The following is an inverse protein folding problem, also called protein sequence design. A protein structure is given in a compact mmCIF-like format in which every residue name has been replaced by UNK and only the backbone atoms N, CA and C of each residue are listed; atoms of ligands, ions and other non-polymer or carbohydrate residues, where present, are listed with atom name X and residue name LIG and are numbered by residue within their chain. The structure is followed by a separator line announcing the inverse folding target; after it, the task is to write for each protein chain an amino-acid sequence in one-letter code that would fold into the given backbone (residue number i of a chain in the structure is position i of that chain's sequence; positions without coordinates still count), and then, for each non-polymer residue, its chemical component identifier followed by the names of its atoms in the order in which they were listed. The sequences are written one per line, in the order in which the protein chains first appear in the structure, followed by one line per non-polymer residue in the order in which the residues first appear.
data_IF_814866237193
#
_entry.id   IF_814866237193
#
_cell.length_a   1.000
_cell.length_b   1.000
_cell.length_c   1.000
_cell.angle_alpha   90.00
_cell.angle_beta   90.00
_cell.angle_gamma   90.00
#
_symmetry.space_group_name_H-M   'P 1'
#
loop_
_entity.id
_entity.type
_entity.pdbx_description
1 polymer ?
#
# COMPACT_ATOMS: atom_id res chain seq x y z
N UNK A 1 2.86 44.69 25.27
CA UNK A 1 2.73 44.06 24.12
C UNK A 1 2.80 42.91 24.62
N UNK A 2 2.31 41.63 24.40
CA UNK A 2 1.15 41.89 23.45
C UNK A 2 0.27 40.13 23.53
N UNK A 3 -0.83 40.14 24.70
CA UNK A 3 -1.02 38.85 24.94
C UNK A 3 -1.73 37.49 24.06
N UNK A 4 -1.63 38.62 22.27
CA UNK A 4 -1.91 37.41 21.24
C UNK A 4 -0.85 37.32 20.74
N UNK A 5 0.63 37.46 21.21
CA UNK A 5 1.75 37.22 20.77
C UNK A 5 2.36 36.28 21.60
N UNK A 6 1.69 35.56 22.59
CA UNK A 6 1.93 34.78 23.46
C UNK A 6 0.92 33.27 23.07
N UNK A 7 -0.34 33.82 22.76
CA UNK A 7 -0.77 33.16 21.83
C UNK A 7 -0.55 32.26 21.02
N UNK A 8 -0.20 32.96 20.01
CA UNK A 8 0.30 32.49 18.56
C UNK A 8 1.87 31.49 18.88
N UNK A 9 2.55 32.22 20.19
CA UNK A 9 3.26 31.57 20.27
C UNK A 9 3.52 29.63 20.49
N UNK A 10 2.59 29.78 21.49
CA UNK A 10 1.74 28.43 22.47
C UNK A 10 1.26 27.56 20.85
N UNK A 11 0.29 28.04 20.06
CA UNK A 11 -0.27 27.41 19.01
C UNK A 11 0.45 26.98 18.00
N UNK A 12 1.95 27.78 17.92
CA UNK A 12 2.96 27.38 17.38
C UNK A 12 3.87 26.20 17.42
N UNK A 13 4.20 25.97 19.04
CA UNK A 13 4.91 24.88 19.81
C UNK A 13 3.84 23.54 20.01
N UNK A 14 2.85 23.77 20.20
CA UNK A 14 2.01 22.79 20.70
C UNK A 14 2.04 21.93 18.82
N UNK A 15 1.65 22.65 17.79
CA UNK A 15 1.83 22.20 16.47
C UNK A 15 3.04 21.55 15.96
N UNK A 16 4.43 22.11 16.54
CA UNK A 16 5.53 21.38 16.05
C UNK A 16 5.63 20.48 17.31
N UNK A 17 5.48 20.16 18.46
CA UNK A 17 5.00 19.05 19.27
C UNK A 17 4.20 18.31 18.71
N UNK A 18 3.07 18.38 18.29
CA UNK A 18 2.44 17.11 17.64
C UNK A 18 2.67 16.52 16.40
N UNK A 19 3.44 17.54 15.81
CA UNK A 19 4.31 16.86 14.31
C UNK A 19 5.44 16.33 14.67
N UNK A 20 6.17 16.50 16.22
CA UNK A 20 7.43 15.63 16.40
C UNK A 20 6.85 14.31 16.99
N UNK A 21 6.11 13.85 17.33
CA UNK A 21 5.28 13.22 18.49
C UNK A 21 4.62 11.96 16.91
N UNK A 22 4.67 12.56 16.30
CA UNK A 22 3.66 11.49 15.14
C UNK A 22 4.63 11.31 13.88
N UNK A 23 6.43 11.13 14.62
CA UNK A 23 7.40 10.32 13.59
C UNK A 23 7.60 9.33 14.29
N UNK A 24 7.12 8.37 14.84
CA UNK A 24 7.18 6.89 14.90
C UNK A 24 7.13 6.65 13.15
N UNK A 25 7.74 7.32 12.31
CA UNK A 25 8.32 6.25 11.11
C UNK A 25 8.49 4.69 11.50
N UNK A 26 7.25 3.96 11.52
CA UNK A 26 7.36 2.50 11.89
C UNK A 26 8.46 2.61 10.71
N UNK A 27 10.11 1.86 10.76
CA UNK A 27 10.65 0.91 9.52
C UNK A 27 9.58 -0.17 9.15
N UNK A 28 9.13 0.11 7.59
CA UNK A 28 9.01 -1.00 6.96
C UNK A 28 9.80 -1.89 6.62
N UNK A 29 10.43 -2.09 7.98
CA UNK A 29 11.19 -3.44 8.03
C UNK A 29 9.80 -4.50 8.74
N UNK A 30 8.93 -4.40 8.39
CA UNK A 30 7.54 -5.22 8.72
C UNK A 30 8.25 -6.55 8.21
N UNK A 31 8.79 -7.57 9.32
CA UNK A 31 9.17 -9.01 9.28
C UNK A 31 7.63 -9.38 9.43
N UNK A 32 6.71 -9.38 8.20
CA UNK A 32 6.30 -10.16 7.88
C UNK A 32 7.14 -11.96 8.10
N UNK A 33 6.85 -12.47 9.41
CA UNK A 33 6.32 -13.67 9.25
C UNK A 33 6.38 -14.03 8.04
N UNK A 34 7.30 -14.81 7.18
CA UNK A 34 6.67 -15.84 5.72
C UNK A 34 6.08 -17.25 6.47
N UNK A 35 5.53 -17.26 6.93
CA UNK A 35 4.65 -18.24 7.09
C UNK A 35 3.84 -17.79 5.20
N UNK A 36 4.46 -18.92 4.82
CA UNK A 36 4.28 -18.88 3.38
C UNK A 36 2.72 -18.17 2.87
N UNK A 37 2.55 -17.00 3.09
CA UNK A 37 1.11 -16.61 2.63
C UNK A 37 0.66 -17.16 1.35
N UNK A 38 -0.19 -17.98 1.51
CA UNK A 38 -1.19 -19.01 0.47
C UNK A 38 -1.50 -17.89 -0.30
N UNK A 39 -0.44 -18.22 -1.81
CA UNK A 39 -1.02 -17.43 -2.65
C UNK A 39 -2.15 -17.17 -3.17
N UNK A 40 -2.88 -15.73 -3.35
CA UNK A 40 -4.25 -15.42 -3.28
C UNK A 40 -4.50 -14.41 -4.24
N UNK A 41 -5.49 -13.98 -5.36
CA UNK A 41 -5.91 -13.02 -6.19
C UNK A 41 -5.99 -11.78 -4.98
N UNK A 42 -5.28 -10.76 -4.96
CA UNK A 42 -5.35 -9.46 -4.45
C UNK A 42 -6.58 -9.02 -4.49
N UNK A 43 -7.16 -9.23 -6.19
CA UNK A 43 -8.64 -8.37 -6.56
C UNK A 43 -9.35 -9.93 -7.29
N UNK A 44 -10.30 -10.64 -6.54
CA UNK A 44 -10.68 -11.93 -7.39
C UNK A 44 -11.67 -10.90 -8.01
N UNK A 45 -12.54 -9.96 -7.87
CA UNK A 45 -13.61 -9.47 -8.43
C UNK A 45 -13.01 -8.97 -10.15
N UNK A 46 -11.14 -8.70 -10.20
CA UNK A 46 -11.00 -8.94 -11.60
C UNK A 46 -10.03 -9.91 -12.25
N UNK A 47 -10.07 -11.02 -11.05
CA UNK A 47 -9.25 -12.09 -11.73
C UNK A 47 -10.33 -13.23 -12.41
N UNK A 48 -11.59 -12.62 -11.69
CA UNK A 48 -12.30 -14.09 -12.43
C UNK A 48 -12.82 -13.52 -13.81
N UNK A 49 -12.59 -12.39 -14.49
CA UNK A 49 -13.10 -11.95 -16.03
C UNK A 49 -12.55 -13.24 -16.74
N UNK A 50 -13.09 -13.25 -17.99
CA UNK A 50 -12.79 -14.24 -18.70
C UNK A 50 -11.92 -13.62 -19.58
N UNK A 51 -11.31 -12.35 -19.12
CA UNK A 51 -10.22 -11.93 -20.82
C UNK A 51 -9.12 -12.21 -19.47
N UNK A 52 -8.77 -12.46 -18.51
CA UNK A 52 -7.80 -12.42 -17.52
C UNK A 52 -6.72 -13.39 -18.25
N UNK A 53 -7.13 -14.50 -18.46
CA UNK A 53 -6.61 -15.91 -18.74
C UNK A 53 -5.69 -15.51 -20.07
N UNK A 54 -6.38 -14.73 -21.01
CA UNK A 54 -5.53 -14.26 -22.26
C UNK A 54 -4.53 -12.80 -21.96
N UNK A 55 -5.13 -12.35 -21.17
CA UNK A 55 -3.93 -11.67 -20.82
C UNK A 55 -2.57 -11.98 -20.02
N UNK A 56 -2.93 -12.87 -18.92
CA UNK A 56 -1.76 -13.39 -18.11
C UNK A 56 -0.58 -13.97 -19.35
N UNK A 57 -1.23 -14.28 -20.52
CA UNK A 57 -0.49 -15.25 -21.43
C UNK A 57 0.17 -14.26 -22.38
N UNK A 58 -0.23 -12.67 -22.57
CA UNK A 58 0.02 -11.75 -23.56
C UNK A 58 0.82 -10.69 -22.69
N UNK A 59 2.13 -11.09 -22.73
CA UNK A 59 3.12 -9.87 -22.21
C UNK A 59 2.85 -8.43 -22.46
N UNK A 60 2.65 -8.00 -24.04
CA UNK A 60 2.41 -6.53 -24.55
C UNK A 60 1.21 -6.55 -24.43
N UNK A 61 -0.13 -6.92 -23.27
CA UNK A 61 -1.10 -6.44 -22.84
C UNK A 61 -0.75 -5.17 -21.78
N UNK A 62 -1.41 -4.04 -22.34
CA UNK A 62 -1.07 -2.68 -21.61
C UNK A 62 -1.31 -3.20 -19.72
N UNK A 63 -2.43 -3.74 -19.40
CA UNK A 63 -2.59 -4.51 -17.72
C UNK A 63 -1.58 -5.82 -17.38
N UNK A 64 -0.72 -6.19 -18.57
CA UNK A 64 -0.41 -7.18 -18.50
C UNK A 64 0.88 -6.92 -16.64
N UNK A 65 1.04 -6.40 -16.69
CA UNK A 65 2.59 -6.04 -15.11
C UNK A 65 0.75 -5.90 -13.89
N UNK A 66 -0.23 -5.51 -14.02
CA UNK A 66 -1.23 -5.34 -12.88
C UNK A 66 -1.83 -6.50 -12.72
N UNK A 67 -2.09 -6.97 -13.58
CA UNK A 67 -3.14 -8.49 -13.93
C UNK A 67 -1.61 -9.26 -12.97
N UNK A 68 -0.80 -9.41 -13.33
CA UNK A 68 0.43 -10.34 -12.77
C UNK A 68 0.75 -9.86 -11.47
N UNK A 69 0.46 -8.40 -10.60
CA UNK A 69 0.80 -8.45 -9.64
C UNK A 69 -0.67 -8.96 -8.77
N UNK A 70 -1.88 -8.51 -9.33
CA UNK A 70 -3.07 -9.02 -8.50
C UNK A 70 -3.65 -10.27 -8.90
N UNK A 71 -3.56 -10.97 -9.75
CA UNK A 71 -4.07 -12.15 -10.25
C UNK A 71 -3.20 -13.34 -10.07
N UNK A 72 -2.16 -13.62 -9.48
CA UNK A 72 -1.13 -14.18 -9.19
C UNK A 72 -1.24 -15.62 -9.44
N UNK A 73 -2.42 -15.85 -8.52
CA UNK A 73 -3.17 -17.21 -8.39
C UNK A 73 -4.05 -17.92 -9.63
N UNK A 74 -4.60 -16.54 -10.34
CA UNK A 74 -5.55 -17.10 -11.69
C UNK A 74 -4.26 -17.26 -12.99
N UNK A 75 -3.23 -16.33 -12.56
CA UNK A 75 -2.19 -16.57 -13.63
C UNK A 75 -1.22 -17.50 -13.61
N UNK A 76 -1.69 -18.87 -12.44
CA UNK A 76 -0.93 -19.65 -12.37
C UNK A 76 0.39 -19.05 -12.01
N UNK A 77 1.23 -17.99 -11.14
CA UNK A 77 2.43 -17.65 -10.69
C UNK A 77 2.66 -18.57 -9.25
N UNK A 78 1.89 -19.21 -8.91
CA UNK A 78 1.80 -19.70 -7.45
C UNK A 78 0.42 -20.93 -7.35
N UNK A 79 0.22 -21.94 -6.18
CA UNK A 79 -0.48 -23.18 -6.05
C UNK A 79 -1.11 -22.96 -4.88
#
# INVERSE_FOLDING_TARGET
MSRKLLAVLMVCTFFLIAASMGTNALPFHEGIERRAAKCVDKMPFVCMRKDIPAICKNRNHRSYAFIMDVCRKTCGQCT
#
